data_IF_770562078657
#
_entry.id   IF_770562078657
#
_cell.length_a   1.000
_cell.length_b   1.000
_cell.length_c   1.000
_cell.angle_alpha   90.00
_cell.angle_beta   90.00
_cell.angle_gamma   90.00
#
_symmetry.space_group_name_H-M   'P 1'
#
loop_
_entity.id
_entity.type
_entity.pdbx_description
1 polymer ?
#
# COMPACT_ATOMS: atom_id res chain seq x y z
N UNK A 1 33.42 8.07 -5.22
CA UNK A 1 32.31 7.59 -5.37
C UNK A 1 31.43 8.87 -5.23
N UNK A 2 30.34 8.76 -6.47
CA UNK A 2 29.10 9.39 -6.62
C UNK A 2 28.51 9.16 -5.35
N UNK A 3 28.45 9.91 -4.20
CA UNK A 3 27.36 10.16 -2.86
C UNK A 3 25.77 10.81 -3.51
N UNK A 4 24.93 10.45 -3.42
CA UNK A 4 23.95 11.04 -3.58
C UNK A 4 22.93 10.92 -1.97
N UNK A 5 22.61 11.94 -1.98
CA UNK A 5 20.97 11.76 -0.78
C UNK A 5 19.76 10.87 -0.73
N UNK A 6 19.48 10.75 -0.01
CA UNK A 6 18.00 10.09 0.23
C UNK A 6 17.19 10.46 -1.06
N UNK A 7 17.15 11.89 -0.83
CA UNK A 7 16.14 12.71 -1.17
C UNK A 7 16.52 13.19 -2.92
N UNK A 8 17.42 13.17 -3.09
CA UNK A 8 17.70 13.02 -4.54
C UNK A 8 17.84 11.70 -5.03
N UNK A 9 18.12 10.76 -4.53
CA UNK A 9 17.51 9.41 -5.17
C UNK A 9 16.10 9.63 -5.49
N UNK A 10 15.09 9.74 -4.53
CA UNK A 10 13.20 9.73 -4.39
C UNK A 10 13.22 10.69 -6.00
N UNK A 11 14.08 11.88 -5.85
CA UNK A 11 13.72 13.01 -6.62
C UNK A 11 13.88 12.43 -8.15
N UNK A 12 15.07 11.87 -8.47
CA UNK A 12 15.63 11.39 -9.53
C UNK A 12 14.41 9.84 -9.94
N UNK A 13 14.28 8.89 -8.93
CA UNK A 13 13.06 8.04 -9.45
C UNK A 13 11.78 8.46 -9.75
N UNK A 14 11.13 9.50 -9.00
CA UNK A 14 9.93 10.59 -9.44
C UNK A 14 9.74 10.54 -10.52
N UNK A 15 10.97 11.11 -11.55
CA UNK A 15 11.52 12.36 -12.44
C UNK A 15 11.30 10.92 -13.54
N UNK A 16 11.61 9.87 -13.40
CA UNK A 16 11.98 8.90 -14.09
C UNK A 16 11.33 7.77 -14.42
N UNK A 17 10.30 7.11 -13.65
CA UNK A 17 9.59 6.23 -13.48
C UNK A 17 8.37 6.78 -14.33
N UNK A 18 7.64 7.35 -14.78
CA UNK A 18 6.55 7.81 -15.59
C UNK A 18 6.92 8.04 -17.17
N UNK A 19 8.34 8.15 -17.16
CA UNK A 19 8.54 8.39 -18.92
C UNK A 19 8.74 6.63 -19.25
N UNK A 20 9.22 5.71 -18.55
CA UNK A 20 9.56 4.09 -18.57
C UNK A 20 7.97 3.76 -18.02
N UNK A 21 7.52 4.05 -17.48
CA UNK A 21 5.54 3.37 -17.40
C UNK A 21 5.19 4.17 -18.68
N UNK A 22 5.25 4.68 -19.54
CA UNK A 22 4.75 5.85 -20.97
C UNK A 22 5.42 5.03 -21.97
N UNK A 23 6.26 4.28 -22.01
CA UNK A 23 7.07 3.06 -22.92
C UNK A 23 6.79 2.23 -22.84
N UNK A 24 6.12 1.47 -21.84
CA UNK A 24 5.40 -0.02 -21.66
C UNK A 24 4.26 0.40 -22.31
N UNK A 25 3.75 -0.16 -23.40
CA UNK A 25 2.12 -0.35 -24.16
C UNK A 25 2.52 -1.98 -24.01
N UNK A 26 1.04 -2.24 -24.19
CA UNK A 26 0.72 -3.85 -24.34
C UNK A 26 0.93 -4.53 -25.35
N UNK A 27 1.51 -3.72 -25.93
CA UNK A 27 2.06 -4.22 -27.80
C UNK A 27 3.05 -4.50 -27.23
N UNK A 28 3.74 -3.68 -26.50
CA UNK A 28 5.42 -3.80 -26.73
C UNK A 28 5.76 -4.26 -25.17
N UNK A 29 6.03 -5.61 -25.00
CA UNK A 29 6.24 -5.97 -23.78
C UNK A 29 7.84 -5.94 -23.21
N UNK A 30 9.05 -5.46 -23.25
CA UNK A 30 10.11 -5.25 -23.68
C UNK A 30 10.37 -5.67 -21.84
N UNK A 31 10.29 -7.22 -21.47
CA UNK A 31 10.93 -7.33 -20.41
C UNK A 31 11.95 -6.52 -19.69
N UNK A 32 12.83 -6.54 -20.07
CA UNK A 32 13.74 -5.73 -19.49
C UNK A 32 13.36 -4.13 -18.72
N UNK A 33 12.24 -3.35 -19.60
CA UNK A 33 11.66 -2.48 -18.98
C UNK A 33 10.80 -2.79 -17.95
N UNK A 34 9.94 -3.59 -18.18
CA UNK A 34 9.05 -4.25 -17.08
C UNK A 34 9.92 -4.72 -15.85
N UNK A 35 11.46 -4.81 -15.76
CA UNK A 35 11.95 -5.60 -14.42
C UNK A 35 12.84 -4.02 -14.28
N UNK A 36 12.97 -2.93 -14.70
CA UNK A 36 12.99 -1.88 -14.63
C UNK A 36 12.42 -0.99 -13.75
N UNK A 37 11.29 -0.74 -14.20
CA UNK A 37 10.38 -0.43 -13.62
C UNK A 37 10.07 -1.07 -12.20
N UNK A 38 10.18 -1.88 -12.03
CA UNK A 38 9.67 -2.84 -11.20
C UNK A 38 10.67 -2.65 -9.75
N UNK A 39 12.18 -2.45 -10.36
CA UNK A 39 12.65 -2.20 -9.35
C UNK A 39 12.69 -0.71 -8.94
N UNK A 40 12.27 0.07 -9.73
CA UNK A 40 12.32 1.36 -9.13
C UNK A 40 10.97 1.98 -8.34
N UNK A 41 10.33 0.80 -8.72
CA UNK A 41 9.22 0.95 -7.71
C UNK A 41 9.16 0.49 -6.59
N UNK A 42 10.47 -0.65 -6.22
CA UNK A 42 10.80 -1.16 -4.95
C UNK A 42 12.38 -0.48 -4.38
N UNK A 43 12.18 0.31 -5.26
CA UNK A 43 13.71 1.43 -4.26
C UNK A 43 12.92 2.62 -4.04
N UNK A 44 11.46 3.07 -4.50
CA UNK A 44 10.96 4.00 -4.29
C UNK A 44 10.12 3.63 -3.02
N UNK A 45 9.77 2.45 -2.86
CA UNK A 45 9.13 2.11 -1.42
C UNK A 45 9.83 1.85 -0.46
N UNK A 46 11.03 1.45 -0.35
CA UNK A 46 12.07 1.31 0.70
C UNK A 46 12.89 2.92 0.82
N UNK A 47 13.16 3.66 -0.50
CA UNK A 47 13.33 5.21 0.16
C UNK A 47 12.70 6.06 1.02
N UNK A 48 11.10 5.66 1.08
CA UNK A 48 9.86 6.41 1.37
C UNK A 48 10.07 5.95 2.86
N UNK A 49 9.95 4.46 2.80
CA UNK A 49 9.94 3.92 4.14
C UNK A 49 10.37 5.00 5.47
N UNK A 50 9.40 4.61 6.17
CA UNK A 50 9.95 5.47 7.49
C UNK A 50 11.11 4.95 8.14
N UNK A 51 11.58 5.92 8.77
CA UNK A 51 13.09 5.85 9.34
C UNK A 51 13.44 4.47 11.02
N UNK A 52 12.08 5.14 11.12
CA UNK A 52 11.56 4.27 12.51
C UNK A 52 10.19 3.69 12.45
N UNK A 53 10.19 2.23 12.31
CA UNK A 53 9.03 1.58 12.54
C UNK A 53 8.75 0.91 13.81
N UNK A 54 7.76 1.31 14.21
CA UNK A 54 7.08 0.91 16.02
C UNK A 54 7.68 -0.65 16.00
N UNK A 55 8.03 -0.90 17.10
CA UNK A 55 8.88 -2.45 17.43
C UNK A 55 7.53 -3.09 17.03
N UNK A 56 6.33 -2.66 17.53
CA UNK A 56 4.76 -3.77 17.83
C UNK A 56 4.27 -3.83 16.60
N UNK A 57 4.75 -2.81 15.18
CA UNK A 57 4.37 -2.29 14.10
C UNK A 57 5.26 -3.51 12.94
N UNK A 58 6.27 -4.04 13.59
CA UNK A 58 7.57 -4.61 12.99
C UNK A 58 6.69 -6.24 12.80
N UNK A 59 6.48 -6.26 14.49
CA UNK A 59 6.08 -7.13 15.17
C UNK A 59 4.82 -7.90 14.42
N UNK A 60 4.25 -6.98 14.17
CA UNK A 60 2.49 -7.55 13.39
C UNK A 60 2.84 -7.44 12.03
N UNK A 61 4.53 -6.97 11.34
CA UNK A 61 4.17 -7.19 10.00
C UNK A 61 4.91 -8.81 9.80
N UNK A 62 6.11 -8.94 10.69
CA UNK A 62 6.69 -10.46 10.84
C UNK A 62 5.75 -11.54 11.12
N UNK A 63 4.85 -11.51 12.08
CA UNK A 63 3.97 -12.08 12.25
C UNK A 63 2.79 -13.07 11.10
N UNK A 64 2.49 -12.08 10.95
CA UNK A 64 1.12 -11.72 8.96
C UNK A 64 2.69 -12.57 8.40
N UNK A 65 3.62 -12.22 7.87
CA UNK A 65 4.16 -12.84 6.75
C UNK A 65 4.51 -14.30 7.28
N UNK A 66 4.98 -14.41 8.16
CA UNK A 66 5.11 -15.59 9.20
C UNK A 66 3.74 -16.82 8.89
N UNK A 67 2.56 -15.89 8.70
CA UNK A 67 1.27 -16.87 9.01
C UNK A 67 0.70 -16.77 7.31
N UNK A 68 1.59 -16.63 6.82
CA UNK A 68 1.95 -16.73 5.09
C UNK A 68 1.10 -15.64 4.15
N UNK A 69 0.49 -14.25 4.84
CA UNK A 69 0.39 -13.13 3.97
C UNK A 69 1.44 -12.41 3.06
N UNK A 70 1.47 -12.45 1.79
CA UNK A 70 1.86 -11.78 1.03
C UNK A 70 2.42 -10.13 1.33
N UNK A 71 3.31 -8.98 0.87
CA UNK A 71 3.07 -7.99 1.37
C UNK A 71 2.19 -7.01 0.66
N UNK A 72 1.50 -7.72 -0.25
CA UNK A 72 0.41 -7.09 -0.60
C UNK A 72 -1.32 -7.40 0.32
N UNK A 73 -1.37 -8.02 1.06
CA UNK A 73 -2.28 -8.32 1.88
C UNK A 73 -1.80 -7.48 3.20
N UNK A 74 -0.83 -7.21 3.60
CA UNK A 74 -0.46 -6.52 4.70
C UNK A 74 -0.16 -4.71 4.80
N UNK A 75 -0.24 -4.21 3.50
CA UNK A 75 -0.29 -3.62 2.68
C UNK A 75 -1.82 -2.84 2.81
N UNK A 76 -3.02 -4.09 2.35
CA UNK A 76 -4.11 -3.97 2.33
C UNK A 76 -4.70 -3.47 3.59
N UNK A 77 -4.33 -4.41 5.00
CA UNK A 77 -4.60 -4.07 6.68
C UNK A 77 -3.78 -2.84 6.73
N UNK A 78 -3.29 -2.24 6.88
CA UNK A 78 -2.70 -1.05 7.36
C UNK A 78 -3.30 -0.07 6.48
N UNK A 79 -3.64 0.08 4.99
CA UNK A 79 -4.76 0.87 4.97
C UNK A 79 -6.18 0.65 5.03
N UNK A 80 -6.45 -0.25 5.56
CA UNK A 80 -7.98 -0.34 5.91
C UNK A 80 -7.90 0.80 7.12
N UNK A 81 -7.03 0.36 7.86
CA UNK A 81 -6.70 0.80 9.35
C UNK A 81 -6.64 2.45 9.20
N UNK A 82 -5.70 3.18 8.48
CA UNK A 82 -5.27 4.30 8.04
C UNK A 82 -6.11 5.09 7.45
N UNK A 83 -7.19 4.86 6.35
CA UNK A 83 -8.11 5.05 5.89
C UNK A 83 -9.20 5.36 6.74
N UNK A 84 -9.91 6.66 6.66
CA UNK A 84 -11.68 6.45 6.99
C UNK A 84 -12.01 5.70 6.70
N UNK A 85 -13.19 4.83 7.60
CA UNK A 85 -13.93 3.96 7.59
C UNK A 85 -14.93 3.99 6.30
N UNK A 86 -14.58 3.04 5.18
CA UNK A 86 -16.12 3.45 4.12
C UNK A 86 -17.22 3.37 4.79
N UNK A 87 -18.07 4.77 4.09
CA UNK A 87 -19.41 5.09 4.76
C UNK A 87 -20.47 3.70 4.40
N UNK A 88 -21.29 3.57 5.24
CA UNK A 88 -22.24 2.15 4.32
C UNK A 88 -22.65 2.60 3.39
N UNK A 89 -23.42 1.83 2.46
CA UNK A 89 -23.77 2.21 1.31
C UNK A 89 -25.18 1.84 1.18
N UNK A 90 -26.09 1.26 2.21
CA UNK A 90 -27.09 1.59 2.93
C UNK A 90 -27.56 2.84 3.27
N UNK A 91 -26.70 3.09 4.46
CA UNK A 91 -27.18 4.40 5.74
C UNK A 91 -26.63 5.46 5.10
N UNK A 92 -25.63 5.16 4.57
CA UNK A 92 -24.44 6.77 4.08
C UNK A 92 -23.57 7.10 5.42
N UNK A 93 -23.68 6.05 6.30
CA UNK A 93 -23.03 6.40 8.35
C UNK A 93 -21.52 5.82 7.91
N UNK A 94 -20.75 6.55 8.45
CA UNK A 94 -19.14 5.86 8.53
C UNK A 94 -19.72 5.20 9.97
N UNK A 95 -18.78 4.16 10.36
CA UNK A 95 -18.57 3.00 11.51
C UNK A 95 -17.76 3.65 12.39
N UNK A 96 -18.12 4.23 13.42
CA UNK A 96 -17.00 4.64 14.73
C UNK A 96 -16.37 3.54 14.96
N UNK A 97 -16.51 2.30 14.83
CA UNK A 97 -16.06 1.13 15.33
C UNK A 97 -14.49 0.62 14.34
N UNK A 98 -14.06 0.44 15.28
CA UNK A 98 -12.47 -0.29 14.84
C UNK A 98 -12.81 -1.35 13.66
N UNK A 99 -13.61 -2.66 13.89
CA UNK A 99 -13.91 -3.47 13.02
C UNK A 99 -14.75 -3.12 11.83
N UNK A 100 -15.07 -2.10 11.75
CA UNK A 100 -15.96 -1.58 10.16
C UNK A 100 -17.53 -1.88 10.52
N UNK A 101 -17.98 -2.54 11.76
CA UNK A 101 -19.43 -2.90 12.17
C UNK A 101 -20.30 -2.23 12.14
N UNK A 102 -21.09 -1.61 11.20
CA UNK A 102 -22.73 -0.91 11.30
C UNK A 102 -23.61 -1.45 11.89
N UNK A 103 -24.29 -1.02 12.83
CA UNK A 103 -25.55 -1.28 13.51
C UNK A 103 -27.28 -1.53 12.61
N UNK A 104 -26.46 -0.98 11.42
CA UNK A 104 -28.19 -1.02 10.50
C UNK A 104 -28.04 -2.58 10.06
N UNK A 105 -28.12 -3.64 10.83
CA UNK A 105 -28.24 -4.96 10.75
C UNK A 105 -28.96 -5.30 12.16
N UNK A 106 -29.48 -4.72 12.86
CA UNK A 106 -29.50 -5.44 14.16
C UNK A 106 -31.42 -5.06 14.36
N UNK A 107 -32.24 -5.55 13.64
CA UNK A 107 -33.49 -5.09 13.45
C UNK A 107 -34.44 -5.30 12.20
N UNK A 108 -34.58 -6.67 12.11
CA UNK A 108 -35.46 -7.24 11.16
C UNK A 108 -35.86 -8.63 11.96
N UNK A 109 -35.98 -9.25 13.24
CA UNK A 109 -37.12 -10.12 13.75
C UNK A 109 -38.33 -9.20 14.15
N UNK A 110 -39.76 -9.46 13.83
CA UNK A 110 -41.04 -9.13 13.32
C UNK A 110 -41.31 -8.55 12.69
N UNK A 111 -42.39 -9.40 11.28
CA UNK A 111 -43.21 -10.16 12.02
C UNK A 111 -43.53 -11.60 10.60
#
# INVERSE_FOLDING_TARGET
MMEFTKEQLIERINETLPCFRHCITPDNELQTLKKTVAIYEVALAVLTAPDDIPPHVLDGMSDMCDAGFDGQGIWDLCRASIMPPTPCPRCGTVSDRPDGAHYCHVGVKGE
#
